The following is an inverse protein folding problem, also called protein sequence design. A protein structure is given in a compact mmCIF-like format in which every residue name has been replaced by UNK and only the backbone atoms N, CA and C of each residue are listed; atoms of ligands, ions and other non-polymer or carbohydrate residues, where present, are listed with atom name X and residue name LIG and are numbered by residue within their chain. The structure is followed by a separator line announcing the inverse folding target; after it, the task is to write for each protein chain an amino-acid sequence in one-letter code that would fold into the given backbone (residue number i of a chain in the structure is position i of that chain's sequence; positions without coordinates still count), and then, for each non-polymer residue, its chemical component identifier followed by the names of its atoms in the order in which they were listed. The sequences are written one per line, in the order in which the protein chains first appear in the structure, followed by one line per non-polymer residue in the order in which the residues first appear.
data_IF_218643484103
#
_entry.id   IF_218643484103
#
_cell.length_a   1.000
_cell.length_b   1.000
_cell.length_c   1.000
_cell.angle_alpha   90.00
_cell.angle_beta   90.00
_cell.angle_gamma   90.00
#
_symmetry.space_group_name_H-M   'P 1'
#
loop_
_entity.id
_entity.type
_entity.pdbx_description
1 polymer ?
#
# COMPACT_ATOMS: atom_id res chain seq x y z
N UNK A 1 -16.53 1.13 -0.47
CA UNK A 1 -15.86 2.15 -1.02
C UNK A 1 -14.27 1.96 -0.39
N UNK A 2 -13.33 1.72 -1.05
CA UNK A 2 -12.23 2.44 -0.50
C UNK A 2 -11.66 3.32 -0.37
N UNK A 3 -11.02 4.54 0.17
CA UNK A 3 -10.76 5.52 0.45
C UNK A 3 -9.83 6.09 2.15
N UNK A 4 -9.23 6.92 2.17
CA UNK A 4 -7.99 7.44 3.25
C UNK A 4 -8.54 7.37 4.59
N UNK A 5 -8.24 7.10 5.35
CA UNK A 5 -8.36 6.89 7.07
C UNK A 5 -8.83 8.15 7.51
N UNK A 6 -8.02 9.76 6.87
CA UNK A 6 -7.90 10.61 7.01
C UNK A 6 -7.55 11.17 8.57
N UNK A 7 -6.83 12.13 8.82
CA UNK A 7 -6.43 13.37 9.20
C UNK A 7 -6.71 12.70 11.29
N UNK A 8 -8.44 13.21 10.80
CA UNK A 8 -8.75 13.19 12.04
C UNK A 8 -9.00 11.71 12.59
N UNK A 9 -8.85 10.90 12.11
CA UNK A 9 -9.16 9.69 12.82
C UNK A 9 -7.43 9.11 13.12
N UNK A 10 -6.98 9.38 12.63
CA UNK A 10 -5.54 8.84 12.59
C UNK A 10 -5.17 9.60 14.01
N UNK A 11 -5.23 10.79 13.82
CA UNK A 11 -4.70 11.63 15.04
C UNK A 11 -5.29 11.01 16.66
N UNK A 12 -6.14 10.05 16.65
CA UNK A 12 -6.60 8.92 17.71
C UNK A 12 -6.00 8.11 18.05
N UNK A 13 -5.39 7.46 17.28
CA UNK A 13 -4.50 6.27 17.17
C UNK A 13 -3.03 6.26 17.97
N UNK A 14 -3.04 5.80 18.43
CA UNK A 14 -1.76 5.29 19.68
C UNK A 14 -0.75 5.09 18.79
N UNK A 15 0.41 5.44 18.76
CA UNK A 15 1.87 5.89 17.99
C UNK A 15 2.81 5.05 18.60
N UNK A 16 3.84 3.82 18.22
CA UNK A 16 4.90 3.36 19.32
C UNK A 16 5.91 4.79 19.14
N UNK A 17 6.69 4.50 20.23
CA UNK A 17 7.76 5.34 20.03
C UNK A 17 8.92 4.24 19.55
N UNK A 18 9.05 4.65 18.19
CA UNK A 18 10.13 3.60 17.56
C UNK A 18 11.49 4.11 16.92
N UNK A 19 11.46 5.78 17.39
CA UNK A 19 12.27 6.67 16.75
C UNK A 19 11.91 7.25 15.63
N UNK A 20 10.50 7.08 14.65
CA UNK A 20 9.88 7.22 13.88
C UNK A 20 9.23 8.85 14.38
N UNK A 21 9.29 10.02 13.43
CA UNK A 21 8.77 10.98 13.93
C UNK A 21 7.34 10.73 13.83
N UNK A 22 6.33 11.39 15.03
CA UNK A 22 4.86 11.02 15.19
C UNK A 22 4.23 11.60 14.07
N UNK A 23 4.75 13.00 13.73
CA UNK A 23 3.94 13.52 12.75
C UNK A 23 4.00 12.84 11.26
N UNK A 24 5.18 12.52 10.77
CA UNK A 24 5.09 11.08 9.72
C UNK A 24 4.24 9.88 9.99
N UNK A 25 4.30 9.03 11.00
CA UNK A 25 2.88 8.13 11.71
C UNK A 25 2.27 8.59 11.21
N UNK A 26 1.41 9.90 11.65
CA UNK A 26 0.13 10.30 11.47
C UNK A 26 -0.04 10.48 10.59
N UNK A 27 0.68 10.92 9.22
CA UNK A 27 0.79 11.49 7.98
C UNK A 27 0.48 9.90 7.36
N UNK A 28 0.98 9.06 7.73
CA UNK A 28 0.80 7.58 6.99
C UNK A 28 -0.47 6.97 7.37
N UNK A 29 -0.95 7.06 8.58
CA UNK A 29 -2.19 7.18 9.20
C UNK A 29 -3.42 7.16 8.21
N UNK A 30 -2.95 8.46 8.24
CA UNK A 30 -4.45 9.39 7.39
C UNK A 30 -4.20 8.69 6.26
N UNK A 31 -3.33 8.80 5.52
CA UNK A 31 -3.40 7.79 3.83
C UNK A 31 -3.46 6.44 3.95
N UNK A 32 -3.82 5.53 4.74
CA UNK A 32 -3.90 4.52 5.09
C UNK A 32 -5.24 4.23 4.12
N UNK A 33 -5.21 2.88 3.51
CA UNK A 33 -6.57 2.62 2.71
C UNK A 33 -7.26 2.29 3.45
N UNK A 34 -8.48 2.12 3.75
CA UNK A 34 -9.57 1.52 4.48
C UNK A 34 -10.60 1.25 4.02
N UNK A 35 -11.51 0.64 3.88
CA UNK A 35 -12.75 0.11 3.91
C UNK A 35 -13.93 0.59 4.51
N UNK A 36 -14.76 1.11 3.45
CA UNK A 36 -16.06 2.41 4.22
C UNK A 36 -16.95 1.72 3.81
N UNK A 37 -18.02 1.61 4.11
CA UNK A 37 -19.51 1.23 4.25
C UNK A 37 -20.33 2.61 4.50
N UNK A 38 -21.40 3.12 4.20
CA UNK A 38 -22.56 3.61 4.41
C UNK A 38 -21.63 5.25 5.62
N UNK A 39 -20.76 5.66 5.22
CA UNK A 39 -19.58 6.45 6.28
C UNK A 39 -19.28 6.09 7.44
N UNK A 40 -19.42 4.46 7.81
CA UNK A 40 -18.56 3.70 8.63
C UNK A 40 -17.45 3.08 8.12
N UNK A 41 -16.37 3.52 9.22
CA UNK A 41 -14.86 2.36 8.62
C UNK A 41 -14.88 1.32 8.96
N UNK A 42 -14.58 0.17 7.92
CA UNK A 42 -15.11 -1.25 8.90
C UNK A 42 -13.41 -1.96 9.00
N UNK A 43 -12.20 -1.23 8.75
CA UNK A 43 -10.92 -1.61 9.10
C UNK A 43 -10.42 -1.37 8.21
N UNK A 44 -9.03 -2.11 7.98
CA UNK A 44 -8.00 -2.19 6.87
C UNK A 44 -8.36 -2.49 6.04
N UNK A 45 -7.61 -2.70 4.62
CA UNK A 45 -7.95 -3.26 3.55
C UNK A 45 -7.16 -4.62 3.20
N UNK A 46 -6.03 -4.92 4.25
CA UNK A 46 -4.71 -5.07 3.68
C UNK A 46 -5.47 -6.69 3.90
N UNK A 47 -4.43 -7.86 3.56
CA UNK A 47 -4.86 -9.03 2.73
C UNK A 47 -4.49 -9.99 4.45
N UNK A 48 -4.70 -9.73 5.07
CA UNK A 48 -4.96 -10.64 6.64
C UNK A 48 -6.86 -10.66 7.03
N UNK A 49 -6.95 -11.46 6.27
CA UNK A 49 -8.47 -11.82 6.27
C UNK A 49 -8.53 -13.00 7.80
N UNK A 50 -8.35 -11.84 8.76
CA UNK A 50 -8.84 -12.52 10.13
C UNK A 50 -9.46 -11.60 10.73
N UNK A 51 -11.21 -12.47 10.44
CA UNK A 51 -12.02 -12.46 11.49
C UNK A 51 -12.72 -10.41 11.99
N UNK A 52 -13.67 -10.77 10.36
CA UNK A 52 -14.94 -9.88 10.89
C UNK A 52 -15.65 -10.40 9.34
N UNK A 53 -17.13 -11.32 10.02
CA UNK A 53 -17.87 -11.93 9.57
C UNK A 53 -19.18 -11.36 8.72
N UNK A 54 -19.06 -10.17 8.34
CA UNK A 54 -19.92 -9.35 8.13
C UNK A 54 -19.77 -9.21 6.46
N UNK A 55 -18.24 -9.32 6.28
CA UNK A 55 -18.01 -8.80 4.94
C UNK A 55 -17.25 -9.34 4.14
N UNK A 56 -17.63 -9.78 2.71
CA UNK A 56 -16.85 -10.39 1.31
C UNK A 56 -15.27 -9.62 1.36
N UNK A 57 -14.79 -10.85 1.59
CA UNK A 57 -13.16 -11.02 2.02
C UNK A 57 -12.54 -10.07 0.42
N UNK A 58 -12.52 -8.44 0.78
CA UNK A 58 -11.64 -7.29 0.06
C UNK A 58 -10.44 -7.42 0.68
N UNK A 59 -9.89 -7.75 -0.59
CA UNK A 59 -8.13 -7.81 -0.22
C UNK A 59 -7.57 -6.46 -1.12
N UNK A 60 -6.81 -5.73 -0.62
CA UNK A 60 -6.33 -4.76 -1.34
C UNK A 60 -4.65 -5.14 -1.51
N UNK A 61 -4.05 -4.97 -2.34
CA UNK A 61 -2.66 -5.38 -2.36
C UNK A 61 -1.67 -3.82 -2.67
N UNK A 62 -1.25 -3.40 -1.96
CA UNK A 62 0.07 -2.82 -2.75
C UNK A 62 0.70 -3.26 -3.99
N UNK A 63 0.64 -2.19 -4.64
CA UNK A 63 1.07 -1.86 -5.84
C UNK A 63 2.28 -0.47 -6.84
N UNK A 64 3.12 -0.77 -6.88
CA UNK A 64 4.20 -0.13 -7.21
C UNK A 64 3.72 1.13 -8.27
N UNK A 65 2.64 0.92 -9.19
CA UNK A 65 2.01 1.79 -10.02
C UNK A 65 1.19 0.67 -10.99
N UNK A 66 -0.20 1.19 -11.56
CA UNK A 66 -0.82 0.92 -12.35
C UNK A 66 -0.09 0.09 -13.65
N UNK A 67 1.09 0.72 -13.86
CA UNK A 67 2.10 0.35 -15.38
C UNK A 67 2.87 -0.27 -14.77
N UNK A 68 3.06 -1.38 -13.69
CA UNK A 68 3.87 -1.91 -13.48
C UNK A 68 4.18 -2.85 -14.03
N UNK A 69 3.27 -3.61 -14.80
CA UNK A 69 3.11 -4.49 -16.24
C UNK A 69 3.84 -4.10 -17.17
N UNK A 70 3.86 -2.66 -17.25
CA UNK A 70 4.19 -1.69 -18.17
C UNK A 70 5.27 -0.52 -18.40
N UNK A 71 6.02 -1.15 -16.96
CA UNK A 71 7.30 -0.23 -16.89
C UNK A 71 8.68 -0.30 -17.91
N UNK A 72 9.23 0.85 -18.30
CA UNK A 72 9.98 1.01 -18.91
C UNK A 72 11.17 0.81 -18.77
N UNK A 73 12.24 -0.28 -19.20
CA UNK A 73 13.61 -0.82 -18.43
C UNK A 73 14.17 0.46 -17.27
N UNK A 74 14.69 1.61 -17.81
CA UNK A 74 14.78 1.95 -16.36
C UNK A 74 14.28 2.20 -15.50
N UNK A 75 13.08 2.17 -15.83
CA UNK A 75 12.59 2.79 -14.19
C UNK A 75 12.40 0.92 -13.33
N UNK A 76 12.82 -0.18 -13.62
CA UNK A 76 12.54 -1.16 -13.03
C UNK A 76 12.96 -0.90 -11.58
N UNK A 77 14.72 -0.39 -11.62
CA UNK A 77 15.45 -0.43 -10.57
C UNK A 77 14.68 0.86 -9.21
N UNK A 78 14.33 1.54 -9.69
CA UNK A 78 13.54 2.66 -8.50
C UNK A 78 12.17 1.85 -8.45
N UNK A 79 11.40 1.29 -9.18
CA UNK A 79 10.08 0.66 -8.97
C UNK A 79 10.14 -0.65 -7.83
N UNK A 80 11.84 -1.42 -8.09
CA UNK A 80 11.83 -2.70 -7.09
C UNK A 80 12.26 -1.94 -6.32
N UNK A 81 12.92 -0.93 -5.64
CA UNK A 81 13.01 -0.25 -4.59
C UNK A 81 12.08 0.18 -3.66
N UNK A 82 10.56 0.91 -4.72
CA UNK A 82 9.70 1.40 -3.97
C UNK A 82 8.79 -0.03 -3.68
N UNK A 83 8.83 -1.31 -4.36
CA UNK A 83 8.26 -2.01 -3.93
C UNK A 83 9.02 -2.81 -2.70
N UNK A 84 9.76 -3.01 -2.35
CA UNK A 84 10.50 -3.40 -1.34
C UNK A 84 9.53 -2.54 -0.05
N UNK A 85 10.34 -1.05 -0.23
CA UNK A 85 9.51 -0.27 0.82
C UNK A 85 8.11 -0.20 1.10
N UNK A 86 7.14 -0.42 0.26
CA UNK A 86 5.84 -0.55 0.58
C UNK A 86 5.16 -2.17 0.72
N UNK A 87 6.22 -2.93 0.56
CA UNK A 87 5.77 -4.45 0.80
C UNK A 87 4.92 -4.86 -0.57
N UNK A 88 5.26 -4.33 -1.34
CA UNK A 88 4.34 -4.95 -2.74
C UNK A 88 5.27 -6.31 -3.18
N UNK A 89 4.92 -7.01 -3.98
CA UNK A 89 4.99 -8.18 -4.82
C UNK A 89 5.93 -7.69 -5.76
N UNK A 90 6.85 -9.13 -5.44
CA UNK A 90 7.82 -8.11 -6.87
C UNK A 90 7.85 -8.07 -8.30
N UNK A 91 7.68 -7.07 -8.89
CA UNK A 91 7.75 -7.13 -10.30
C UNK A 91 8.53 -8.37 -11.27
N UNK A 92 7.43 -8.25 -11.94
CA UNK A 92 7.85 -9.45 -13.21
C UNK A 92 9.07 -9.16 -13.98
N UNK A 93 9.69 -10.15 -14.53
CA UNK A 93 11.18 -9.58 -15.17
C UNK A 93 10.26 -9.60 -16.26
N UNK A 94 11.22 -8.47 -16.99
CA UNK A 94 11.14 -7.40 -18.19
C UNK A 94 10.88 -8.71 -19.31
N UNK A 95 10.39 -8.92 -20.82
CA UNK A 95 10.14 -10.26 -21.23
C UNK A 95 11.13 -10.02 -22.58
N UNK A 96 12.20 -9.24 -22.32
CA UNK A 96 13.44 -9.46 -22.94
C UNK A 96 14.50 -9.01 -22.20
N UNK A 97 15.23 -10.34 -22.30
CA UNK A 97 16.73 -10.30 -21.46
C UNK A 97 17.89 -9.51 -22.58
N UNK A 98 17.82 -8.49 -22.11
CA UNK A 98 19.71 -8.31 -22.91
C UNK A 98 19.53 -7.02 -23.83
N UNK A 99 18.17 -6.65 -24.00
CA UNK A 99 18.53 -5.16 -24.50
C UNK A 99 19.14 -3.93 -23.94
N UNK A 100 19.53 -4.14 -23.15
CA UNK A 100 20.34 -2.84 -22.25
C UNK A 100 21.78 -3.48 -22.16
N UNK A 101 22.31 -4.28 -22.49
CA UNK A 101 23.92 -4.96 -22.85
C UNK A 101 24.60 -3.90 -24.31
N UNK A 102 24.00 -3.14 -24.41
CA UNK A 102 24.62 -2.39 -25.80
C UNK A 102 25.75 -1.31 -25.21
#
# INVERSE_FOLDING_TARGET
MIAPLGAARAAKLAIAVDGTPPSLVRAALAAEPMLWRAGDCLGECSGSAQDSPVLPPTAAYPVVAPFARFLPSFDLAPAGTVAALIGAPVLPAPPFSGHTAG
#
